data_IF_590690932204
#
_entry.id   IF_590690932204
#
_cell.length_a   1.000
_cell.length_b   1.000
_cell.length_c   1.000
_cell.angle_alpha   90.00
_cell.angle_beta   90.00
_cell.angle_gamma   90.00
#
_symmetry.space_group_name_H-M   'P 1'
#
loop_
_entity.id
_entity.type
_entity.pdbx_description
1 polymer ?
#
# COMPACT_ATOMS: atom_id res chain seq x y z
N UNK A 1 -10.01 9.82 -4.45
CA UNK A 1 -8.49 10.62 -4.06
C UNK A 1 -7.03 9.15 -4.61
N UNK A 2 -6.34 10.34 -4.79
CA UNK A 2 -4.56 9.79 -5.35
C UNK A 2 -3.88 9.48 -4.14
N UNK A 3 -2.81 8.65 -3.89
CA UNK A 3 -2.09 8.33 -3.06
C UNK A 3 -1.20 9.73 -2.51
N UNK A 4 -0.69 10.64 -3.28
CA UNK A 4 -0.55 11.40 -2.81
C UNK A 4 -0.88 12.52 -1.81
N UNK A 5 -2.82 12.90 -2.42
CA UNK A 5 -3.65 13.26 -1.52
C UNK A 5 -3.74 12.73 -0.13
N UNK A 6 -4.00 11.61 -0.67
CA UNK A 6 -3.93 10.25 1.16
C UNK A 6 -3.16 10.73 1.58
N UNK A 7 -1.31 10.49 1.41
CA UNK A 7 -0.55 10.82 2.43
C UNK A 7 -0.38 12.30 3.19
N UNK A 8 -1.21 13.35 2.18
CA UNK A 8 -1.43 14.78 2.68
C UNK A 8 -2.78 14.93 3.72
N UNK A 9 -3.57 14.18 3.85
CA UNK A 9 -4.45 14.54 4.29
C UNK A 9 -4.77 13.22 5.77
N UNK A 10 -4.44 12.02 5.30
CA UNK A 10 -4.82 10.83 6.56
C UNK A 10 -4.90 11.44 7.93
N UNK A 11 -3.71 12.29 8.57
CA UNK A 11 -4.35 12.76 9.70
C UNK A 11 -5.48 14.23 10.04
N UNK A 12 -6.16 14.33 9.05
CA UNK A 12 -6.95 15.49 8.71
C UNK A 12 -8.23 14.86 9.07
N UNK A 13 -8.57 14.74 10.38
CA UNK A 13 -10.23 13.88 10.53
C UNK A 13 -10.72 15.46 10.82
N UNK A 14 -10.51 16.28 10.49
CA UNK A 14 -11.86 17.75 10.40
C UNK A 14 -12.87 17.35 9.42
N UNK A 15 -12.74 16.67 8.02
CA UNK A 15 -13.59 17.16 6.83
C UNK A 15 -14.52 15.30 6.82
N UNK A 16 -13.95 14.54 7.48
CA UNK A 16 -14.56 13.71 7.64
C UNK A 16 -16.34 13.75 7.78
N UNK A 17 -17.63 13.66 7.20
CA UNK A 17 -18.33 13.24 7.59
C UNK A 17 -19.53 12.29 8.91
N UNK A 18 -19.75 12.89 10.05
CA UNK A 18 -19.91 11.70 10.75
C UNK A 18 -20.77 10.94 10.67
N UNK A 19 -21.33 10.62 9.85
CA UNK A 19 -22.09 9.40 9.30
C UNK A 19 -20.90 8.55 9.11
N UNK A 20 -19.64 9.00 8.16
CA UNK A 20 -18.56 8.07 7.97
C UNK A 20 -18.13 7.76 9.45
N UNK A 21 -17.65 8.31 10.14
CA UNK A 21 -17.15 8.42 12.08
C UNK A 21 -17.92 7.15 12.82
N UNK A 22 -19.69 7.18 12.58
CA UNK A 22 -20.36 6.37 13.23
C UNK A 22 -20.02 5.41 12.73
N UNK A 23 -19.64 4.45 11.66
CA UNK A 23 -19.28 3.12 10.82
C UNK A 23 -18.62 2.35 11.86
N UNK A 24 -18.39 1.09 11.84
CA UNK A 24 -17.51 0.30 12.36
C UNK A 24 -16.32 0.38 11.34
N UNK A 25 -16.70 -0.28 10.01
CA UNK A 25 -15.51 0.34 9.41
C UNK A 25 -14.36 1.09 9.46
N UNK A 26 -15.02 2.67 9.46
CA UNK A 26 -13.68 3.41 10.36
C UNK A 26 -13.28 3.12 11.21
N UNK A 27 -13.65 3.22 12.13
CA UNK A 27 -12.51 2.55 13.09
C UNK A 27 -12.14 1.21 13.32
N UNK A 28 -12.53 0.05 12.82
CA UNK A 28 -11.34 -0.83 12.07
C UNK A 28 -10.03 -0.29 11.03
N UNK A 29 -10.48 1.14 10.20
CA UNK A 29 -9.39 1.61 9.50
C UNK A 29 -8.55 2.48 10.70
N UNK A 30 -9.28 3.06 11.59
CA UNK A 30 -8.39 3.43 12.35
C UNK A 30 -6.97 2.87 13.65
N UNK A 31 -8.20 1.83 13.48
CA UNK A 31 -7.07 0.79 14.48
C UNK A 31 -5.89 0.08 13.33
N UNK A 32 -6.01 -0.16 12.23
CA UNK A 32 -5.24 -0.71 11.60
C UNK A 32 -4.29 0.06 11.38
N UNK A 33 -4.44 1.07 11.06
CA UNK A 33 -3.25 2.52 10.44
C UNK A 33 -2.84 2.28 12.24
N UNK A 34 -3.09 2.81 12.98
CA UNK A 34 -2.69 3.23 14.49
C UNK A 34 -1.45 1.73 14.52
N UNK A 35 -1.71 0.75 14.49
CA UNK A 35 -1.36 -0.39 14.98
C UNK A 35 -0.36 -0.71 13.72
N UNK A 36 -0.05 -0.21 12.71
CA UNK A 36 0.93 0.22 11.36
C UNK A 36 2.05 0.85 11.52
N UNK A 37 1.53 2.12 12.29
CA UNK A 37 2.20 3.18 12.58
C UNK A 37 3.17 2.87 14.15
N UNK A 38 2.36 2.66 15.00
CA UNK A 38 2.94 1.71 16.19
C UNK A 38 4.18 0.80 16.21
N UNK A 39 3.48 -0.24 14.82
CA UNK A 39 4.67 -1.49 14.35
C UNK A 39 6.39 -0.99 14.35
N UNK A 40 5.86 0.80 13.07
CA UNK A 40 7.24 1.49 12.50
C UNK A 40 8.06 2.25 13.38
N UNK A 41 6.97 2.83 14.40
CA UNK A 41 7.97 3.39 15.43
C UNK A 41 8.77 2.43 16.44
N UNK A 42 8.02 1.30 16.22
CA UNK A 42 8.60 0.26 17.38
C UNK A 42 10.16 -0.44 16.75
N UNK A 43 10.37 -0.24 15.34
CA UNK A 43 11.38 -0.21 14.39
C UNK A 43 12.19 0.98 14.01
N UNK A 44 11.65 1.63 13.69
CA UNK A 44 12.66 3.05 13.48
C UNK A 44 12.94 3.70 15.24
N UNK A 45 12.90 3.74 16.38
CA UNK A 45 12.80 4.41 17.08
C UNK A 45 12.29 3.15 18.60
N UNK A 46 13.08 2.59 18.38
CA UNK A 46 13.01 1.35 19.72
C UNK A 46 13.43 2.38 20.97
N UNK A 47 14.11 3.37 22.01
CA UNK A 47 14.19 3.76 22.39
C UNK A 47 12.40 5.10 22.74
N UNK A 48 11.98 5.17 21.90
CA UNK A 48 10.61 5.95 22.11
C UNK A 48 9.63 5.19 23.20
N UNK A 49 8.49 5.76 24.21
CA UNK A 49 7.71 5.22 24.59
C UNK A 49 6.50 5.70 23.82
N UNK A 50 6.19 4.23 23.36
CA UNK A 50 4.90 5.17 22.65
C UNK A 50 3.77 5.43 23.70
N UNK A 51 3.92 4.60 24.67
CA UNK A 51 2.86 4.44 25.96
C UNK A 51 2.67 6.31 26.43
N UNK A 52 3.95 6.97 26.73
CA UNK A 52 4.00 8.24 27.45
C UNK A 52 3.38 8.91 26.39
N UNK A 53 4.04 8.71 25.03
CA UNK A 53 3.00 10.03 23.83
C UNK A 53 1.61 9.46 23.91
N UNK A 54 0.94 8.01 24.20
CA UNK A 54 -0.62 7.81 24.37
C UNK A 54 -0.85 8.90 25.47
N UNK A 55 -0.14 8.79 26.64
CA UNK A 55 -0.76 9.73 28.12
C UNK A 55 -1.01 11.02 27.86
N UNK A 56 0.10 11.70 27.16
CA UNK A 56 0.07 13.28 26.68
C UNK A 56 -1.16 13.04 25.72
N UNK A 57 -1.28 12.67 24.38
CA UNK A 57 -2.24 12.92 23.72
C UNK A 57 -3.46 12.56 24.52
N UNK A 58 -3.68 11.87 25.09
CA UNK A 58 -5.01 11.41 25.87
C UNK A 58 -5.20 12.63 26.78
N UNK A 59 -4.49 13.07 27.81
CA UNK A 59 -4.32 14.04 28.24
C UNK A 59 -4.80 15.66 27.76
N UNK A 60 -4.31 15.66 26.71
CA UNK A 60 -4.64 17.18 25.78
C UNK A 60 -6.30 16.77 24.93
N UNK A 61 -6.53 15.40 24.64
CA UNK A 61 -7.65 14.88 24.04
C UNK A 61 -8.79 15.33 25.27
N UNK A 62 -8.59 14.30 26.55
CA UNK A 62 -10.00 14.92 27.50
C UNK A 62 -10.15 16.67 27.65
N UNK A 63 -8.80 16.92 27.70
CA UNK A 63 -9.18 18.53 28.24
C UNK A 63 -10.35 19.51 26.94
N UNK A 64 -9.55 18.95 25.67
CA UNK A 64 -10.30 19.38 24.70
C UNK A 64 -12.26 19.01 24.41
N UNK A 65 -12.46 17.80 24.60
CA UNK A 65 -13.53 16.38 24.77
C UNK A 65 -14.56 17.43 25.67
N UNK A 66 -13.36 17.73 26.86
CA UNK A 66 -14.76 18.06 28.07
C UNK A 66 -15.20 20.05 27.41
N UNK A 67 -13.98 20.39 26.69
CA UNK A 67 -14.07 21.62 26.40
C UNK A 67 -15.30 21.88 25.05
N UNK A 68 -15.08 20.79 24.58
CA UNK A 68 -15.86 20.55 23.00
C UNK A 68 -15.38 21.34 21.51
N UNK A 69 -14.35 21.46 21.67
CA UNK A 69 -13.39 22.21 21.19
C UNK A 69 -12.49 21.07 20.14
N UNK A 70 -12.86 19.84 19.47
CA UNK A 70 -12.30 18.88 18.70
C UNK A 70 -13.11 19.18 17.38
N UNK A 71 -12.59 19.67 16.41
CA UNK A 71 -12.66 20.15 15.16
C UNK A 71 -13.27 18.59 14.80
N UNK A 72 -14.55 18.69 13.48
CA UNK A 72 -15.15 17.45 13.56
C UNK A 72 -15.65 16.65 14.11
N UNK A 73 -15.50 17.24 15.61
CA UNK A 73 -16.59 16.45 16.72
C UNK A 73 -17.95 17.42 17.32
N UNK A 74 -18.21 18.89 16.47
CA UNK A 74 -19.28 19.40 16.66
C UNK A 74 -20.19 18.85 17.09
N UNK A 75 -21.06 18.70 18.40
CA UNK A 75 -22.42 17.70 18.94
C UNK A 75 -23.58 18.32 18.38
N UNK A 76 -23.91 19.32 17.21
CA UNK A 76 -25.23 20.12 16.96
C UNK A 76 -25.56 19.58 15.65
N UNK A 77 -24.52 18.75 14.80
CA UNK A 77 -25.06 18.89 13.25
C UNK A 77 -26.03 17.87 12.83
N UNK A 78 -26.13 16.26 13.46
CA UNK A 78 -26.83 15.57 13.38
C UNK A 78 -27.80 14.51 14.39
N UNK A 79 -27.73 15.12 15.17
CA UNK A 79 -29.01 14.51 16.58
C UNK A 79 -30.15 15.99 16.45
N UNK A 80 -30.29 16.51 15.85
CA UNK A 80 -31.41 17.89 15.75
C UNK A 80 -32.47 17.61 14.93
N UNK A 81 -31.93 16.86 13.50
CA UNK A 81 -32.93 17.04 12.69
C UNK A 81 -33.80 15.41 12.55
N UNK A 82 -33.16 14.44 13.54
CA UNK A 82 -33.49 13.25 13.37
C UNK A 82 -34.86 12.78 14.72
N UNK A 83 -34.76 14.05 16.19
CA UNK A 83 -35.52 13.36 17.27
C UNK A 83 -36.23 14.68 17.75
N UNK A 84 -36.21 15.66 16.67
CA UNK A 84 -37.27 17.01 16.85
C UNK A 84 -38.75 16.78 16.68
N UNK A 85 -39.32 15.36 17.90
CA UNK A 85 -40.72 15.08 17.66
C UNK A 85 -41.42 16.54 18.11
N UNK A 86 -42.71 16.94 17.30
CA UNK A 86 -43.34 18.38 17.44
C UNK A 86 -43.96 17.83 19.07
N UNK A 87 -43.89 18.65 20.17
CA UNK A 87 -44.16 18.74 20.96
C UNK A 87 -45.85 18.72 20.81
N UNK A 88 -47.08 18.20 21.29
CA UNK A 88 -47.84 18.23 21.38
C UNK A 88 -49.09 19.03 22.77
N UNK A 89 -49.56 19.72 22.89
CA UNK A 89 -50.28 20.05 23.89
C UNK A 89 -51.51 19.25 24.11
N UNK A 90 -51.47 18.65 25.33
CA UNK A 90 -52.53 17.72 25.34
C UNK A 90 -53.85 18.44 26.23
N UNK A 91 -53.43 19.46 26.74
CA UNK A 91 -54.36 20.50 27.20
C UNK A 91 -55.88 20.19 26.58
N UNK A 92 -55.73 20.21 25.52
CA UNK A 92 -57.28 20.78 24.82
C UNK A 92 -58.04 19.30 24.43
N UNK A 93 -57.00 18.41 24.78
CA UNK A 93 -57.98 16.91 24.50
C UNK A 93 -58.94 16.01 25.92
N UNK A 94 -59.74 16.02 25.53
CA UNK A 94 -60.80 15.34 26.74
C UNK A 94 -60.43 13.84 26.85
N UNK A 95 -60.32 13.31 25.66
CA UNK A 95 -60.28 11.63 25.15
C UNK A 95 -59.05 11.14 24.68
N UNK A 96 -58.44 9.98 25.10
CA UNK A 96 -57.81 9.47 23.94
C UNK A 96 -58.10 9.13 22.40
N UNK A 97 -59.54 9.13 22.22
CA UNK A 97 -60.12 8.83 20.91
C UNK A 97 -60.60 9.86 20.20
N UNK A 98 -59.82 11.30 21.08
CA UNK A 98 -59.72 12.78 19.92
C UNK A 98 -58.61 12.38 20.00
N UNK A 99 -57.41 12.27 20.14
CA UNK A 99 -55.90 11.85 19.73
C UNK A 99 -56.06 11.29 18.21
N UNK A 100 -56.91 10.07 18.58
CA UNK A 100 -56.55 9.42 17.57
C UNK A 100 -57.01 9.89 16.06
N UNK A 101 -58.11 11.01 16.40
CA UNK A 101 -57.94 11.56 14.80
C UNK A 101 -57.55 12.66 13.91
N UNK A 102 -55.90 12.66 15.29
CA UNK A 102 -54.41 13.58 15.12
C UNK A 102 -54.08 12.48 13.49
N UNK A 103 -54.38 11.18 13.68
CA UNK A 103 -53.40 10.22 12.85
C UNK A 103 -52.60 10.02 13.17
N UNK A 104 -52.03 9.08 13.00
CA UNK A 104 -50.36 8.02 13.16
C UNK A 104 -48.98 9.06 12.82
N UNK A 105 -49.15 9.71 12.57
CA UNK A 105 -47.87 10.23 12.18
C UNK A 105 -47.34 11.41 13.27
N UNK A 106 -48.80 12.22 13.41
CA UNK A 106 -48.88 13.19 14.36
C UNK A 106 -49.00 12.88 15.63
N UNK A 107 -49.66 11.50 16.13
CA UNK A 107 -49.48 10.95 17.22
C UNK A 107 -47.29 10.06 17.82
N UNK A 108 -47.57 9.65 16.43
CA UNK A 108 -45.90 9.26 16.11
C UNK A 108 -44.48 10.46 16.45
N UNK A 109 -44.94 11.52 15.97
CA UNK A 109 -43.99 13.05 16.72
C UNK A 109 -43.82 12.96 17.63
N UNK A 110 -45.52 13.34 18.16
CA UNK A 110 -45.64 13.94 19.41
C UNK A 110 -44.94 12.87 20.70
N UNK A 111 -44.99 11.58 20.36
CA UNK A 111 -44.70 9.64 21.45
C UNK A 111 -43.04 10.47 21.14
N UNK A 112 -42.32 10.35 20.14
CA UNK A 112 -40.95 10.63 19.96
C UNK A 112 -40.40 12.10 20.67
N UNK A 113 -41.38 12.74 20.43
CA UNK A 113 -40.73 14.11 21.54
C UNK A 113 -40.82 13.90 22.79
N UNK A 114 -41.91 12.98 22.84
CA UNK A 114 -41.73 12.44 24.67
C UNK A 114 -40.53 11.60 25.16
N UNK A 115 -39.66 10.94 23.89
CA UNK A 115 -38.85 9.79 24.05
C UNK A 115 -39.72 8.36 24.23
N UNK A 116 -40.80 8.50 24.08
CA UNK A 116 -41.68 7.60 24.58
C UNK A 116 -42.06 6.02 22.76
N UNK A 117 -42.62 5.02 23.06
CA UNK A 117 -42.23 3.85 22.33
C UNK A 117 -43.56 4.36 21.62
N UNK A 118 -43.30 4.24 20.31
CA UNK A 118 -43.97 4.41 19.32
C UNK A 118 -44.90 3.37 18.27
N UNK A 119 -44.44 2.50 18.67
CA UNK A 119 -45.24 0.95 18.31
C UNK A 119 -46.77 0.62 18.65
N UNK A 120 -47.43 -0.22 17.84
CA UNK A 120 -49.13 -0.03 18.14
C UNK A 120 -49.89 0.33 16.92
N UNK A 121 -51.19 -0.15 17.49
CA UNK A 121 -51.98 0.64 16.71
C UNK A 121 -52.44 2.04 16.77
N UNK A 122 -53.20 2.71 16.23
CA UNK A 122 -53.56 3.87 16.33
C UNK A 122 -53.98 4.34 17.49
N UNK A 123 -54.97 3.50 18.26
CA UNK A 123 -55.47 3.66 19.53
C UNK A 123 -54.50 3.50 20.40
N UNK A 124 -53.55 2.16 20.03
CA UNK A 124 -52.53 2.28 21.56
C UNK A 124 -51.72 3.43 21.73
N UNK A 125 -51.33 3.86 20.33
CA UNK A 125 -50.71 5.35 20.35
C UNK A 125 -51.13 6.31 21.41
N UNK A 126 -52.76 6.51 20.64
CA UNK A 126 -53.35 7.30 21.23
C UNK A 126 -53.44 7.38 22.72
N UNK A 127 -53.91 6.40 23.23
CA UNK A 127 -53.72 5.98 24.78
C UNK A 127 -52.47 6.22 25.46
N UNK A 128 -51.72 5.78 24.05
CA UNK A 128 -50.18 5.73 25.40
C UNK A 128 -49.72 7.41 25.85
N UNK A 129 -50.33 8.12 24.64
CA UNK A 129 -49.92 9.64 24.36
C UNK A 129 -50.63 10.53 25.47
N UNK A 130 -52.18 10.19 25.76
CA UNK A 130 -53.08 10.29 26.71
C UNK A 130 -52.46 10.17 27.84
N UNK A 131 -52.26 8.99 28.42
CA UNK A 131 -51.71 8.66 29.42
C UNK A 131 -50.84 9.51 30.18
N UNK A 132 -50.28 10.13 29.11
CA UNK A 132 -48.85 11.63 29.61
C UNK A 132 -49.51 12.69 30.43
N UNK A 133 -50.59 13.19 29.56
CA UNK A 133 -51.84 14.36 30.37
C UNK A 133 -51.80 14.67 31.48
N UNK A 134 -50.86 15.23 32.24
CA UNK A 134 -50.94 15.56 33.56
C UNK A 134 -50.23 15.33 34.52
N UNK A 135 -48.85 13.97 34.11
CA UNK A 135 -47.81 13.29 34.66
C UNK A 135 -46.50 14.13 34.17
N UNK A 136 -45.69 14.63 35.29
CA UNK A 136 -44.42 15.03 35.18
C UNK A 136 -43.50 13.73 34.33
N UNK A 137 -42.98 14.13 33.30
CA UNK A 137 -41.88 13.16 32.96
C UNK A 137 -41.01 12.22 33.31
N UNK A 138 -40.69 13.19 34.45
CA UNK A 138 -40.04 12.21 35.94
C UNK A 138 -40.85 11.32 36.56
N UNK A 139 -41.82 11.15 36.12
CA UNK A 139 -42.60 10.56 37.29
C UNK A 139 -43.03 8.77 36.64
N UNK A 140 -42.90 8.73 35.19
CA UNK A 140 -43.74 7.78 34.04
C UNK A 140 -42.20 6.88 34.36
N UNK A 141 -42.79 6.19 34.03
CA UNK A 141 -41.47 4.65 34.37
C UNK A 141 -40.49 4.24 33.88
N UNK A 142 -39.61 4.08 34.51
CA UNK A 142 -38.37 3.81 34.27
C UNK A 142 -37.95 2.53 32.97
N UNK A 143 -39.16 2.02 32.75
CA UNK A 143 -38.90 0.72 32.01
C UNK A 143 -39.47 1.15 30.39
N UNK A 144 -40.21 2.08 30.24
CA UNK A 144 -40.44 2.85 28.96
C UNK A 144 -39.23 3.91 28.41
N UNK A 145 -38.21 4.28 29.48
CA UNK A 145 -37.28 5.19 28.68
C UNK A 145 -35.89 4.40 28.64
N UNK A 146 -35.66 3.62 29.58
CA UNK A 146 -34.34 2.98 30.14
C UNK A 146 -33.62 2.52 28.66
N UNK A 147 -34.12 1.54 27.60
CA UNK A 147 -33.44 1.12 26.42
C UNK A 147 -33.52 2.10 25.84
N UNK A 148 -33.81 3.44 25.63
CA UNK A 148 -33.35 4.47 24.81
C UNK A 148 -31.99 4.88 25.44
N UNK A 149 -32.12 5.24 26.59
CA UNK A 149 -30.66 5.82 27.16
C UNK A 149 -29.51 5.08 27.55
N UNK A 150 -29.59 3.38 27.76
CA UNK A 150 -28.72 2.60 27.34
C UNK A 150 -28.05 2.89 26.16
N UNK A 151 -28.87 3.00 24.97
CA UNK A 151 -28.35 2.61 23.80
C UNK A 151 -27.36 3.99 23.60
N UNK A 152 -28.19 5.40 23.83
CA UNK A 152 -27.65 6.87 23.69
C UNK A 152 -26.59 6.36 23.91
N UNK A 153 -26.33 5.90 25.44
CA UNK A 153 -24.98 6.13 25.87
C UNK A 153 -23.71 5.13 25.37
N UNK A 154 -24.68 3.79 25.27
CA UNK A 154 -23.24 3.22 24.31
C UNK A 154 -22.90 3.55 22.86
N UNK A 155 -23.78 4.03 22.30
CA UNK A 155 -23.23 5.06 20.99
C UNK A 155 -22.54 6.28 21.73
N UNK A 156 -22.88 6.86 22.13
CA UNK A 156 -21.63 7.91 22.65
C UNK A 156 -20.46 7.87 23.08
N UNK A 157 -20.56 6.56 23.92
CA UNK A 157 -19.22 5.75 24.50
C UNK A 157 -18.76 5.56 23.10
N UNK A 158 -18.83 4.80 22.00
CA UNK A 158 -18.22 4.23 20.49
C UNK A 158 -17.68 5.77 19.67
N UNK A 159 -18.59 6.79 20.37
CA UNK A 159 -18.27 7.94 19.55
C UNK A 159 -16.46 8.48 20.24
N UNK A 160 -16.67 9.15 21.62
CA UNK A 160 -15.88 9.12 22.16
C UNK A 160 -14.58 7.70 21.89
N UNK A 161 -14.73 6.91 21.71
CA UNK A 161 -13.52 6.02 21.31
C UNK A 161 -12.87 5.99 20.26
N UNK A 162 -14.10 5.88 19.19
CA UNK A 162 -13.60 6.63 17.59
C UNK A 162 -12.50 8.37 18.00
N UNK A 163 -13.35 9.30 18.54
CA UNK A 163 -12.40 10.47 18.57
C UNK A 163 -10.91 10.23 19.41
N UNK A 164 -11.14 9.24 20.57
CA UNK A 164 -9.56 9.21 21.01
C UNK A 164 -8.71 8.38 20.01
N UNK A 165 -8.83 7.78 19.62
CA UNK A 165 -8.14 6.87 18.35
C UNK A 165 -7.87 7.81 16.81
N UNK A 166 -8.69 9.02 16.75
CA UNK A 166 -8.21 9.83 15.66
C UNK A 166 -7.41 10.62 16.68
N UNK A 167 -7.29 11.16 17.85
CA UNK A 167 -5.87 11.57 18.35
C UNK A 167 -4.70 11.19 18.64
N UNK A 168 -5.00 9.88 18.85
CA UNK A 168 -3.62 8.86 18.96
C UNK A 168 -3.08 8.72 17.31
N UNK A 169 -3.57 9.01 16.19
CA UNK A 169 -3.14 8.90 15.14
C UNK A 169 -2.98 10.29 14.51
N UNK A 170 -3.60 11.28 14.92
CA UNK A 170 -2.67 12.47 15.32
C UNK A 170 -1.41 12.46 15.76
N UNK A 171 -1.56 11.96 16.99
CA UNK A 171 -0.19 12.15 18.05
C UNK A 171 1.13 11.39 17.11
N UNK A 172 0.41 10.40 16.39
CA UNK A 172 1.76 9.08 15.72
C UNK A 172 2.32 10.10 14.26
N UNK A 173 1.47 10.40 13.60
CA UNK A 173 1.37 11.02 12.39
C UNK A 173 2.05 12.18 12.46
N UNK A 174 2.32 13.24 13.64
CA UNK A 174 3.28 14.38 14.03
C UNK A 174 4.74 13.58 14.41
N UNK A 175 4.71 12.80 14.77
CA UNK A 175 6.14 11.96 15.62
C UNK A 175 6.73 11.48 14.43
N UNK A 176 5.86 11.14 13.14
CA UNK A 176 6.53 10.82 11.83
C UNK A 176 6.13 11.44 10.74
N UNK A 177 6.31 12.71 10.65
CA UNK A 177 6.47 14.00 9.86
C UNK A 177 7.05 13.95 8.91
N UNK A 178 8.85 13.50 9.42
CA UNK A 178 9.72 13.90 8.81
C UNK A 178 9.55 12.49 7.65
N UNK A 179 9.29 11.32 8.07
CA UNK A 179 9.46 9.95 7.22
C UNK A 179 8.37 9.80 6.42
N UNK A 180 6.80 10.81 6.73
CA UNK A 180 6.00 11.33 5.68
C UNK A 180 6.29 11.97 4.56
N UNK A 181 6.95 13.12 4.80
CA UNK A 181 7.56 14.05 3.91
C UNK A 181 8.49 13.03 2.83
N UNK A 182 9.32 12.42 3.93
CA UNK A 182 10.50 11.78 2.91
C UNK A 182 9.90 10.61 2.19
N UNK A 183 8.76 9.77 2.34
CA UNK A 183 7.62 8.98 1.76
C UNK A 183 6.82 10.25 0.49
N UNK A 184 6.12 10.94 0.72
CA UNK A 184 5.58 11.89 -0.27
C UNK A 184 7.03 12.20 -1.60
N UNK A 185 8.03 12.32 -1.36
CA UNK A 185 8.78 12.81 -2.03
C UNK A 185 9.58 11.26 -2.86
N UNK A 186 9.57 10.06 -1.91
CA UNK A 186 9.77 9.14 -2.78
C UNK A 186 8.86 8.48 -3.54
N UNK A 187 7.30 8.65 -3.98
CA UNK A 187 6.19 8.21 -4.03
C UNK A 187 6.28 9.23 -5.38
N UNK A 188 6.57 10.66 -5.55
CA UNK A 188 6.56 11.31 -6.68
C UNK A 188 7.63 11.33 -7.15
N UNK A 189 8.87 11.17 -7.24
CA UNK A 189 9.74 10.45 -7.53
C UNK A 189 10.24 9.38 -8.52
N UNK A 190 9.17 8.13 -7.93
CA UNK A 190 9.07 7.28 -8.25
C UNK A 190 7.65 7.02 -9.80
N UNK A 191 6.57 8.05 -9.48
CA UNK A 191 5.70 8.88 -9.99
C UNK A 191 6.38 9.73 -11.56
N UNK A 192 7.26 10.36 -11.58
CA UNK A 192 7.79 10.97 -13.16
C UNK A 192 9.04 10.23 -13.21
N UNK A 193 9.33 8.82 -13.00
CA UNK A 193 10.16 8.00 -13.72
C UNK A 193 10.08 7.30 -14.72
N UNK A 194 10.41 6.41 -15.93
CA UNK A 194 10.08 5.97 -16.68
C UNK A 194 10.10 4.47 -16.69
N UNK A 195 9.27 3.46 -17.14
CA UNK A 195 9.20 2.36 -16.50
C UNK A 195 10.45 1.69 -16.38
N UNK A 196 11.66 1.81 -17.15
CA UNK A 196 12.66 1.45 -16.75
C UNK A 196 13.72 1.54 -15.51
N UNK A 197 13.34 2.51 -15.37
CA UNK A 197 14.12 3.47 -13.78
C UNK A 197 13.12 2.58 -12.82
N UNK A 198 12.29 2.38 -12.66
CA UNK A 198 11.14 1.84 -11.85
C UNK A 198 11.66 0.66 -11.12
N UNK A 199 11.66 -0.41 -12.74
CA UNK A 199 12.44 -1.63 -11.91
C UNK A 199 13.75 -1.76 -11.27
N UNK A 200 14.61 -0.94 -11.31
CA UNK A 200 15.82 -0.94 -10.78
C UNK A 200 15.92 -1.14 -9.46
N UNK A 201 14.91 0.03 -9.24
CA UNK A 201 14.99 0.52 -7.51
C UNK A 201 14.15 -0.43 -6.81
N UNK A 202 13.27 -0.86 -7.62
CA UNK A 202 12.00 -2.43 -7.13
C UNK A 202 13.17 -3.31 -6.96
N UNK A 203 13.67 -3.46 -7.79
CA UNK A 203 15.23 -4.58 -7.19
C UNK A 203 15.58 -3.91 -6.04
N UNK A 204 16.50 -3.04 -6.16
CA UNK A 204 17.18 -2.81 -4.92
C UNK A 204 16.74 -2.74 -3.34
N UNK A 205 15.27 -2.32 -3.33
CA UNK A 205 13.86 -2.36 -2.41
C UNK A 205 13.67 -3.47 -2.11
N UNK A 206 13.93 -4.28 -3.24
CA UNK A 206 13.37 -6.01 -2.58
C UNK A 206 14.78 -6.58 -2.12
N UNK A 207 15.75 -6.76 -2.54
CA UNK A 207 16.98 -6.80 -1.89
C UNK A 207 17.22 -6.47 -0.33
N UNK A 208 16.55 -5.48 0.25
CA UNK A 208 16.75 -4.55 1.20
C UNK A 208 15.61 -5.16 2.54
N UNK A 209 14.44 -5.87 1.97
CA UNK A 209 13.22 -5.85 2.53
C UNK A 209 13.65 -7.56 3.04
N UNK A 210 14.49 -8.24 2.18
CA UNK A 210 14.72 -9.70 2.71
C UNK A 210 15.26 -10.27 4.00
N UNK A 211 15.66 -9.23 4.77
CA UNK A 211 16.00 -9.53 5.82
C UNK A 211 15.15 -9.50 7.60
N UNK A 212 14.09 -9.46 7.73
CA UNK A 212 13.19 -9.14 8.80
C UNK A 212 12.10 -10.09 8.60
N UNK A 213 12.06 -11.10 7.93
CA UNK A 213 11.04 -12.25 8.40
C UNK A 213 11.46 -13.65 8.99
N UNK A 214 11.30 -13.54 10.07
CA UNK A 214 11.67 -15.06 10.72
C UNK A 214 12.18 -16.31 10.58
N UNK A 215 13.68 -16.47 11.21
CA UNK A 215 14.35 -17.04 10.91
C UNK A 215 14.65 -18.79 11.31
N UNK A 216 12.97 -19.05 11.23
CA UNK A 216 12.64 -20.36 11.88
C UNK A 216 12.51 -21.58 10.68
N UNK A 217 13.54 -22.21 10.10
CA UNK A 217 14.00 -22.70 8.77
C UNK A 217 13.04 -24.10 9.14
N UNK A 218 11.85 -24.06 8.78
CA UNK A 218 10.57 -25.74 8.69
C UNK A 218 11.59 -26.40 7.87
N UNK A 219 11.14 -27.49 9.24
CA UNK A 219 11.79 -28.69 9.05
C UNK A 219 11.14 -29.30 7.60
N UNK A 220 12.15 -29.36 6.86
CA UNK A 220 12.61 -29.84 5.59
C UNK A 220 12.86 -31.40 5.39
N UNK A 221 12.54 -32.64 6.05
CA UNK A 221 13.53 -33.54 5.62
C UNK A 221 13.89 -34.16 4.50
N UNK A 222 12.98 -33.66 3.34
CA UNK A 222 13.39 -33.89 2.02
C UNK A 222 14.15 -33.39 0.86
N UNK A 223 14.83 -32.08 1.79
CA UNK A 223 15.68 -30.85 0.73
C UNK A 223 14.87 -30.54 -0.49
N UNK A 224 13.78 -30.40 -0.30
CA UNK A 224 12.42 -29.89 -1.55
C UNK A 224 12.85 -28.19 -0.98
N UNK A 225 13.20 -27.68 -2.72
CA UNK A 225 13.01 -26.38 -3.11
C UNK A 225 12.47 -25.68 -2.06
N UNK A 226 12.56 -24.58 -1.58
CA UNK A 226 11.94 -23.54 -0.43
C UNK A 226 11.17 -22.41 -1.84
N UNK A 227 9.72 -22.37 -1.83
CA UNK A 227 9.16 -21.77 -2.54
C UNK A 227 9.53 -19.81 -1.73
N UNK A 228 8.75 -18.99 -2.90
CA UNK A 228 8.69 -17.85 -2.31
C UNK A 228 8.08 -17.14 -1.26
N UNK A 229 7.20 -18.52 -0.70
CA UNK A 229 6.51 -18.27 0.87
C UNK A 229 7.28 -18.95 1.64
N UNK A 230 8.79 -19.54 1.60
CA UNK A 230 9.60 -20.20 2.68
C UNK A 230 9.08 -21.36 2.75
N UNK A 231 7.99 -22.12 2.23
CA UNK A 231 7.04 -23.44 2.36
C UNK A 231 8.07 -23.99 1.49
N UNK A 232 8.14 -25.76 1.49
CA UNK A 232 8.74 -26.81 0.64
C UNK A 232 7.75 -26.68 -0.43
N UNK A 233 8.24 -26.64 -1.88
CA UNK A 233 7.35 -26.28 -2.87
C UNK A 233 6.32 -28.11 -3.56
N UNK A 234 5.70 -27.87 -3.43
CA UNK A 234 4.64 -29.28 -3.70
C UNK A 234 5.41 -30.05 -4.97
N UNK A 235 5.63 -31.34 -4.60
CA UNK A 235 6.27 -32.36 -5.39
C UNK A 235 6.28 -32.48 -6.91
N UNK A 236 4.80 -32.34 -7.29
CA UNK A 236 4.55 -32.38 -8.42
C UNK A 236 4.90 -31.05 -9.36
N UNK A 237 4.65 -29.76 -8.48
CA UNK A 237 4.87 -28.25 -9.20
C UNK A 237 6.41 -28.46 -9.07
N UNK A 238 7.67 -29.22 -8.01
CA UNK A 238 9.03 -29.09 -8.58
C UNK A 238 8.88 -30.12 -9.81
N UNK A 239 8.22 -31.40 -9.59
CA UNK A 239 8.55 -32.07 -11.51
C UNK A 239 8.03 -31.23 -12.54
N UNK A 240 7.09 -30.46 -12.41
CA UNK A 240 6.64 -29.67 -13.58
C UNK A 240 7.50 -28.70 -13.92
N UNK A 241 7.95 -28.14 -13.56
CA UNK A 241 8.68 -26.67 -13.41
C UNK A 241 9.87 -27.50 -13.79
N UNK A 242 10.98 -28.35 -14.05
CA UNK A 242 12.23 -29.34 -13.99
C UNK A 242 13.19 -28.80 -12.72
N UNK A 243 12.75 -27.70 -12.01
CA UNK A 243 13.31 -27.56 -10.63
C UNK A 243 14.20 -29.13 -10.13
N UNK A 244 14.34 -29.83 -10.47
CA UNK A 244 14.80 -31.18 -10.25
C UNK A 244 16.07 -31.79 -11.15
N UNK A 245 16.42 -30.52 -12.35
CA UNK A 245 17.05 -31.17 -13.38
C UNK A 245 18.43 -29.79 -13.20
N UNK A 246 19.51 -29.65 -12.45
CA UNK A 246 20.74 -28.94 -12.06
C UNK A 246 21.62 -28.73 -13.46
N UNK A 247 21.91 -27.44 -13.70
CA UNK A 247 22.34 -26.91 -14.77
C UNK A 247 23.46 -26.06 -13.99
N UNK A 248 25.09 -26.63 -14.18
CA UNK A 248 26.38 -26.53 -13.75
C UNK A 248 26.64 -24.97 -14.60
N UNK A 249 27.29 -24.22 -14.10
CA UNK A 249 27.49 -23.02 -15.31
C UNK A 249 29.28 -22.66 -14.64
N UNK A 250 30.59 -23.32 -15.82
CA UNK A 250 31.80 -23.19 -15.31
C UNK A 250 32.26 -21.89 -15.36
N UNK A 251 31.55 -20.39 -16.09
CA UNK A 251 31.65 -18.90 -16.03
C UNK A 251 31.60 -18.56 -14.52
N UNK A 252 29.99 -18.93 -13.77
CA UNK A 252 30.05 -18.45 -12.45
C UNK A 252 31.10 -19.19 -11.44
N UNK A 253 31.69 -20.07 -11.58
CA UNK A 253 32.63 -20.59 -10.44
C UNK A 253 31.73 -22.09 -9.98
N UNK A 254 31.13 -22.80 -11.34
CA UNK A 254 30.68 -24.29 -11.09
C UNK A 254 29.61 -24.01 -10.22
N UNK A 255 28.93 -23.05 -10.13
CA UNK A 255 27.66 -22.60 -9.50
C UNK A 255 26.13 -23.58 -10.19
N UNK A 256 25.74 -24.02 -9.63
CA UNK A 256 24.31 -25.03 -9.98
C UNK A 256 22.91 -23.99 -9.91
N UNK A 257 22.70 -24.23 -11.29
CA UNK A 257 21.07 -23.86 -10.90
C UNK A 257 20.28 -24.69 -11.09
N UNK A 258 19.24 -24.59 -10.46
CA UNK A 258 17.75 -25.57 -10.16
C UNK A 258 16.75 -25.20 -11.34
N UNK A 259 16.46 -25.85 -12.52
CA UNK A 259 15.49 -25.69 -13.48
C UNK A 259 16.05 -24.34 -14.83
N UNK A 260 15.48 -24.85 -15.50
CA UNK A 260 15.58 -24.59 -17.12
C UNK A 260 15.24 -23.25 -16.84
N UNK A 261 14.35 -22.36 -16.02
CA UNK A 261 14.13 -20.99 -16.03
C UNK A 261 15.14 -20.35 -15.08
N UNK A 262 15.08 -20.82 -14.45
CA UNK A 262 16.60 -20.30 -13.06
C UNK A 262 18.11 -20.13 -14.53
N UNK A 263 18.33 -21.21 -14.67
CA UNK A 263 19.57 -21.30 -15.96
C UNK A 263 19.13 -20.50 -16.82
N UNK A 264 18.50 -20.01 -17.56
CA UNK A 264 18.05 -18.97 -18.54
C UNK A 264 18.35 -17.61 -17.74
N UNK A 265 17.67 -17.12 -16.88
CA UNK A 265 18.15 -16.10 -16.43
C UNK A 265 18.98 -15.70 -16.03
N UNK A 266 19.77 -16.60 -15.29
CA UNK A 266 21.53 -16.47 -14.79
C UNK A 266 22.85 -16.16 -15.68
N UNK A 267 21.90 -16.03 -17.18
CA UNK A 267 22.83 -15.10 -18.30
C UNK A 267 22.81 -13.59 -18.33
N UNK A 268 22.13 -12.96 -17.53
CA UNK A 268 21.70 -11.57 -17.25
C UNK A 268 22.12 -11.38 -15.99
N UNK A 269 22.34 -12.25 -14.91
CA UNK A 269 22.18 -11.95 -13.89
C UNK A 269 24.05 -11.36 -13.72
N UNK A 270 24.05 -10.62 -12.82
CA UNK A 270 25.51 -9.88 -12.09
C UNK A 270 26.63 -10.85 -12.19
N UNK A 271 26.74 -11.83 -11.19
CA UNK A 271 27.52 -12.92 -11.11
C UNK A 271 27.78 -13.58 -13.02
N UNK A 272 27.20 -13.68 -13.48
CA UNK A 272 27.63 -14.21 -14.95
C UNK A 272 27.94 -13.21 -15.96
N UNK A 273 27.66 -11.86 -15.59
CA UNK A 273 28.14 -10.97 -16.53
C UNK A 273 29.66 -10.52 -15.83
N UNK A 274 29.80 -11.02 -14.40
CA UNK A 274 31.14 -10.31 -13.97
C UNK A 274 32.32 -11.20 -14.27
N UNK A 275 31.64 -12.91 -14.24
CA UNK A 275 32.37 -14.19 -14.74
C UNK A 275 33.10 -13.57 -16.12
N UNK A 276 32.34 -13.60 -17.34
CA UNK A 276 32.63 -13.23 -18.65
C UNK A 276 33.50 -12.06 -18.51
N UNK A 277 33.16 -10.96 -17.75
CA UNK A 277 33.97 -9.63 -17.69
C UNK A 277 35.47 -10.24 -17.43
N UNK A 278 35.97 -11.17 -16.33
CA UNK A 278 36.79 -11.68 -16.14
C UNK A 278 37.59 -11.93 -16.69
N UNK A 279 36.83 -13.26 -17.77
CA UNK A 279 37.56 -13.82 -19.16
C UNK A 279 38.11 -12.38 -20.68
N UNK A 280 37.35 -11.46 -19.84
CA UNK A 280 37.88 -10.18 -21.16
C UNK A 280 36.39 -10.24 -22.08
N UNK A 281 35.44 -10.51 -22.08
CA UNK A 281 34.18 -11.25 -23.57
C UNK A 281 33.14 -10.40 -22.94
N UNK A 282 32.61 -9.72 -23.87
CA UNK A 282 31.27 -8.88 -23.70
C UNK A 282 30.34 -9.79 -23.59
N UNK A 283 29.65 -9.42 -22.27
CA UNK A 283 27.76 -10.55 -22.34
C UNK A 283 27.34 -9.51 -23.13
N UNK A 284 26.91 -10.51 -24.25
CA UNK A 284 26.33 -9.92 -25.33
C UNK A 284 25.18 -11.25 -25.75
N UNK A 285 24.11 -11.36 -26.25
CA UNK A 285 23.30 -12.85 -26.79
C UNK A 285 24.21 -12.99 -27.42
N UNK A 286 25.24 -13.48 -28.17
CA UNK A 286 25.88 -14.71 -28.98
C UNK A 286 26.09 -15.26 -27.93
N UNK A 287 26.20 -15.07 -26.46
CA UNK A 287 27.12 -15.79 -25.36
C UNK A 287 25.80 -16.20 -24.79
N UNK A 288 24.76 -16.21 -25.21
CA UNK A 288 23.46 -16.81 -24.26
C UNK A 288 23.72 -18.73 -24.44
N UNK A 289 23.88 -19.17 -23.57
CA UNK A 289 23.67 -20.65 -23.36
C UNK A 289 24.96 -21.43 -23.21
N UNK A 290 25.90 -20.48 -22.84
CA UNK A 290 27.33 -20.92 -23.06
C UNK A 290 28.08 -20.84 -21.64
N UNK A 291 28.13 -21.90 -20.94
CA UNK A 291 28.78 -22.23 -19.65
C UNK A 291 29.96 -22.74 -19.38
N UNK A 292 30.62 -22.93 -20.30
CA UNK A 292 32.16 -23.14 -20.41
C UNK A 292 33.01 -21.99 -20.70
N UNK A 293 33.77 -22.11 -20.11
CA UNK A 293 34.81 -21.29 -20.13
C UNK A 293 35.42 -21.40 -21.75
N UNK A 294 36.17 -22.72 -22.39
CA UNK A 294 36.43 -22.86 -23.17
C UNK A 294 35.75 -22.66 -23.93
N UNK A 295 34.81 -22.41 -24.48
CA UNK A 295 33.56 -22.29 -25.11
C UNK A 295 33.31 -20.67 -25.82
N UNK A 296 33.37 -20.26 -24.39
CA UNK A 296 33.17 -18.93 -24.55
C UNK A 296 34.59 -17.82 -25.56
N UNK A 297 35.96 -18.64 -24.79
CA UNK A 297 36.95 -17.52 -25.65
C UNK A 297 37.04 -18.43 -26.62
N UNK A 298 36.82 -19.46 -27.61
CA UNK A 298 36.73 -20.26 -28.71
C UNK A 298 35.86 -19.09 -29.71
N UNK A 299 34.57 -19.09 -29.22
CA UNK A 299 33.42 -18.15 -30.01
C UNK A 299 34.05 -17.10 -29.98
N UNK A 300 34.40 -16.00 -29.23
CA UNK A 300 34.96 -15.18 -28.61
C UNK A 300 36.26 -14.84 -29.90
N UNK A 301 37.21 -15.60 -30.03
CA UNK A 301 38.62 -15.33 -30.56
C UNK A 301 37.37 -15.86 -32.33
N UNK A 302 36.89 -16.55 -32.27
CA UNK A 302 36.12 -16.44 -33.73
C UNK A 302 35.05 -14.79 -34.31
N UNK A 303 34.43 -14.54 -33.24
CA UNK A 303 33.85 -13.06 -33.43
C UNK A 303 34.85 -11.89 -33.73
N UNK A 304 35.78 -12.23 -33.13
CA UNK A 304 36.87 -11.16 -33.12
C UNK A 304 37.41 -10.97 -34.76
N UNK A 305 37.81 -12.29 -34.75
CA UNK A 305 38.57 -12.47 -36.27
C UNK A 305 37.68 -11.91 -37.52
N UNK A 306 36.17 -12.21 -37.15
CA UNK A 306 35.15 -11.85 -38.11
C UNK A 306 35.04 -10.05 -38.40
N UNK A 307 35.13 -9.70 -37.13
CA UNK A 307 34.76 -7.93 -37.16
C UNK A 307 36.17 -7.47 -37.47
N UNK A 308 37.22 -8.09 -37.14
CA UNK A 308 38.55 -7.52 -37.81
C UNK A 308 38.82 -7.51 -38.86
N UNK A 309 38.25 -8.61 -39.52
CA UNK A 309 38.20 -8.62 -41.29
C UNK A 309 36.76 -7.70 -41.71
N UNK A 310 36.00 -7.53 -41.21
CA UNK A 310 35.52 -6.33 -41.60
C UNK A 310 35.41 -5.27 -41.41
N UNK A 311 36.87 -4.48 -40.50
CA UNK A 311 37.22 -3.50 -40.45
C UNK A 311 37.36 -2.90 -41.35
N UNK A 312 37.43 -2.06 -42.48
CA UNK A 312 37.56 -0.87 -43.34
C UNK A 312 39.16 -1.02 -43.11
N UNK A 313 40.45 -1.21 -43.69
CA UNK A 313 41.75 -0.60 -43.18
C UNK A 313 41.66 -0.05 -44.63
N UNK A 314 42.47 1.42 -44.46
CA UNK A 314 42.72 2.48 -45.78
C UNK A 314 43.76 2.01 -46.37
N UNK A 315 44.72 1.19 -45.58
CA UNK A 315 46.04 0.43 -46.39
C UNK A 315 45.26 -0.43 -47.80
N UNK A 316 44.54 -1.10 -47.86
CA UNK A 316 44.10 -2.23 -48.51
C UNK A 316 42.59 -2.01 -49.30
N UNK A 317 42.08 -1.18 -48.93
CA UNK A 317 40.48 -1.01 -49.16
C UNK A 317 39.89 0.75 -49.54
N UNK A 318 41.36 1.76 -49.17
CA UNK A 318 40.72 2.77 -49.98
C UNK A 318 41.45 2.92 -51.49
N UNK A 319 40.53 2.99 -52.17
CA UNK A 319 40.67 2.92 -53.54
C UNK A 319 41.24 4.42 -54.16
N UNK A 320 42.61 4.76 -54.95
CA UNK A 320 42.67 6.07 -55.88
C UNK A 320 42.95 5.49 -57.52
N UNK A 321 42.42 6.98 -58.06
CA UNK A 321 42.20 6.65 -59.82
C UNK A 321 43.76 7.36 -59.86
N UNK A 322 44.22 6.63 -61.14
CA UNK A 322 45.68 7.26 -61.45
C UNK A 322 45.27 7.98 -62.88
N UNK A 323 46.31 8.69 -63.42
CA UNK A 323 46.24 9.89 -64.15
C UNK A 323 45.54 9.42 -66.05
N UNK A 324 45.66 7.96 -66.10
CA UNK A 324 44.97 7.05 -66.84
C UNK A 324 43.68 6.75 -66.47
N UNK A 325 43.08 6.71 -65.28
CA UNK A 325 41.76 6.11 -64.97
C UNK A 325 42.13 4.83 -64.58
N UNK A 326 43.35 4.56 -64.33
CA UNK A 326 43.15 3.09 -63.41
C UNK A 326 42.90 3.39 -62.00
N UNK A 327 42.07 2.16 -61.07
CA UNK A 327 41.93 2.29 -60.15
C UNK A 327 42.87 1.18 -59.62
N UNK A 328 43.87 1.70 -58.20
CA UNK A 328 44.71 0.82 -57.29
C UNK A 328 44.44 1.32 -56.20
N UNK A 329 44.88 0.71 -55.11
CA UNK A 329 44.80 0.49 -53.65
C UNK A 329 45.63 1.62 -52.93
N UNK A 330 45.30 2.11 -52.26
CA UNK A 330 46.08 3.53 -51.66
C UNK A 330 47.30 2.99 -51.23
N UNK A 331 48.20 1.53 -51.02
CA UNK A 331 49.75 1.30 -51.01
C UNK A 331 49.93 1.51 -52.41
N UNK A 332 49.25 0.98 -53.06
CA UNK A 332 50.51 0.44 -54.55
C UNK A 332 49.95 1.75 -55.44
N UNK A 333 49.41 3.02 -55.05
CA UNK A 333 49.37 3.65 -55.22
C UNK A 333 50.39 4.92 -54.92
N UNK A 334 50.97 4.72 -53.81
CA UNK A 334 51.90 5.29 -52.74
C UNK A 334 53.44 4.91 -53.54
N UNK A 335 53.45 3.80 -53.97
CA UNK A 335 54.39 2.89 -53.74
C UNK A 335 54.45 3.01 -55.81
N UNK A 336 53.64 3.42 -56.31
CA UNK A 336 54.12 3.81 -57.74
C UNK A 336 54.36 5.08 -57.78
N UNK A 337 53.88 6.03 -57.13
CA UNK A 337 53.97 7.08 -56.73
C UNK A 337 55.59 7.60 -56.24
N UNK A 338 56.18 6.73 -55.29
CA UNK A 338 57.48 6.76 -55.17
C UNK A 338 58.18 6.40 -56.58
N UNK A 339 58.02 5.58 -56.89
CA UNK A 339 58.45 5.33 -58.28
C UNK A 339 58.67 6.38 -59.63
N UNK A 340 58.13 7.03 -59.20
CA UNK A 340 57.14 7.80 -60.34
C UNK A 340 56.97 7.35 -61.40
N UNK A 341 56.09 6.69 -61.60
CA UNK A 341 55.20 6.21 -62.34
C UNK A 341 53.45 6.11 -62.69
N UNK A 342 53.16 7.22 -61.64
CA UNK A 342 51.72 7.79 -61.77
C UNK A 342 51.80 8.88 -62.53
#
# INVERSE_FOLDING_TARGET
>A
MDYLAFLSNFDRFADIPMSSKKTGSYREYLNALKEYLIAFLARTRPLLSVDEEFEKANADFEKKWEEGTISGWSRDQHSALAHSGAYLDLSSFETAIDLEALGLDRLKSALVALGLKCGGTLKERAERLFATKGHKLSEMEKTALAKRHDTDQKEQFKLYQTARLEAYVQRLSSLLSDEREATKENVERKQARGIGENMEEEEDINEISDDDEDDSIPYNPKNLPLGWDGKPIPYWLYKLHGLNISFPCEICGNQVYKGPKAFQRHFNEWRHSHGMRCLGIPNTAHFANITKISDAVELWGKIRRQKESLKWNPEHDEEFEDSAGNVVNKRTFEDLKRQGLL
#
